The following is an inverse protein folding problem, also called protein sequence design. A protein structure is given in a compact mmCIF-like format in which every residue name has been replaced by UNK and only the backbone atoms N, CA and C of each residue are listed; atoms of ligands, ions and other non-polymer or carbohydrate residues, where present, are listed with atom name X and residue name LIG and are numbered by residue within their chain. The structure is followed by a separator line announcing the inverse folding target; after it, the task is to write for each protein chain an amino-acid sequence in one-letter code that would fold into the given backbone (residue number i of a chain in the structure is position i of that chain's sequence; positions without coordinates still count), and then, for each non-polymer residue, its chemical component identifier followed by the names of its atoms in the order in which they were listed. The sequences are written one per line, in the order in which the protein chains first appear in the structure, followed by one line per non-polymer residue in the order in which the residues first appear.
data_IF_231833685404
#
_entry.id   IF_231833685404
#
_cell.length_a   1.000
_cell.length_b   1.000
_cell.length_c   1.000
_cell.angle_alpha   90.00
_cell.angle_beta   90.00
_cell.angle_gamma   90.00
#
_symmetry.space_group_name_H-M   'P 1'
#
loop_
_entity.id
_entity.type
_entity.pdbx_description
1 polymer ?
#
# COMPACT_ATOMS: atom_id res chain seq x y z
N UNK A 1 -49.37 43.81 -59.06
CA UNK A 1 -49.38 42.43 -59.33
C UNK A 1 -48.06 41.34 -58.59
N UNK A 2 -48.09 40.30 -59.10
CA UNK A 2 -46.86 39.37 -58.17
C UNK A 2 -45.65 39.74 -58.63
N UNK A 3 -44.51 39.31 -57.77
CA UNK A 3 -43.86 38.20 -57.54
C UNK A 3 -43.08 38.93 -55.90
N UNK A 4 -42.71 37.98 -54.75
CA UNK A 4 -41.97 36.85 -54.50
C UNK A 4 -41.20 36.07 -54.91
N UNK A 5 -39.96 35.29 -54.16
CA UNK A 5 -39.57 35.20 -53.12
C UNK A 5 -38.17 35.23 -52.72
N UNK A 6 -36.99 35.25 -51.87
CA UNK A 6 -37.31 34.71 -50.98
C UNK A 6 -36.09 35.48 -50.24
N UNK A 7 -35.57 35.14 -48.54
CA UNK A 7 -34.35 34.74 -47.73
C UNK A 7 -32.85 35.14 -47.99
N UNK A 8 -32.73 35.86 -47.10
CA UNK A 8 -30.89 35.58 -46.24
C UNK A 8 -31.15 36.06 -44.66
N UNK A 9 -30.54 35.37 -43.70
CA UNK A 9 -30.40 36.30 -42.28
C UNK A 9 -29.59 36.58 -41.96
N UNK A 10 -29.21 37.62 -41.01
CA UNK A 10 -27.65 37.57 -39.92
C UNK A 10 -27.99 38.18 -38.77
N UNK A 11 -27.29 37.47 -38.10
CA UNK A 11 -27.42 37.92 -36.22
C UNK A 11 -26.69 39.37 -35.94
N UNK A 12 -26.65 40.04 -34.80
CA UNK A 12 -26.29 40.54 -34.57
C UNK A 12 -26.19 40.61 -32.85
N UNK A 13 -25.01 40.38 -31.89
CA UNK A 13 -25.42 39.98 -30.84
C UNK A 13 -24.55 40.99 -29.97
N UNK A 14 -24.61 42.18 -29.00
CA UNK A 14 -24.05 42.55 -28.82
C UNK A 14 -23.35 42.49 -27.43
N UNK A 15 -22.01 42.55 -26.35
CA UNK A 15 -21.40 42.48 -25.44
C UNK A 15 -21.04 43.73 -24.54
N UNK A 16 -22.02 43.43 -23.12
CA UNK A 16 -20.84 44.87 -22.32
C UNK A 16 -20.21 44.13 -21.59
N UNK A 17 -19.25 44.55 -20.28
CA UNK A 17 -18.42 44.42 -19.84
C UNK A 17 -18.96 44.15 -18.52
N UNK A 18 -18.03 43.30 -17.67
CA UNK A 18 -16.95 43.92 -16.32
C UNK A 18 -15.55 43.50 -16.72
N UNK A 19 -14.38 44.35 -15.85
CA UNK A 19 -12.88 43.88 -16.07
C UNK A 19 -12.17 43.54 -14.97
N UNK A 20 -10.96 42.97 -15.53
CA UNK A 20 -9.80 42.70 -14.71
C UNK A 20 -8.71 43.27 -14.96
N UNK A 21 -7.45 44.36 -14.42
CA UNK A 21 -6.18 44.46 -14.22
C UNK A 21 -5.39 43.43 -13.96
N UNK A 22 -4.04 43.61 -13.89
CA UNK A 22 -3.42 44.53 -15.30
C UNK A 22 -1.98 43.90 -15.48
N UNK A 23 -1.24 43.34 -16.56
CA UNK A 23 -0.13 43.31 -17.23
C UNK A 23 0.33 43.52 -18.21
N UNK A 24 1.58 44.62 -17.86
CA UNK A 24 2.27 45.42 -18.87
C UNK A 24 3.84 45.09 -18.94
N UNK A 25 4.38 45.20 -19.89
CA UNK A 25 4.51 45.49 -21.13
C UNK A 25 5.02 43.95 -21.76
N UNK A 26 4.82 44.03 -23.39
CA UNK A 26 5.70 44.56 -24.79
C UNK A 26 6.76 44.82 -24.92
N UNK A 27 7.32 44.51 -25.98
CA UNK A 27 7.00 44.47 -27.26
C UNK A 27 7.74 44.40 -28.31
N UNK A 28 7.46 43.83 -29.48
CA UNK A 28 7.49 43.95 -31.03
C UNK A 28 8.52 42.79 -30.69
N UNK A 29 8.10 41.73 -31.99
CA UNK A 29 8.21 41.35 -33.53
C UNK A 29 9.52 41.62 -34.26
N UNK A 30 9.42 40.94 -35.22
CA UNK A 30 8.46 39.94 -36.24
C UNK A 30 9.24 39.27 -37.05
N UNK A 31 7.78 38.65 -38.05
CA UNK A 31 7.82 38.01 -38.82
C UNK A 31 9.02 36.56 -39.31
N UNK A 32 8.04 35.69 -39.40
CA UNK A 32 7.77 34.23 -40.43
C UNK A 32 9.00 34.46 -41.57
N UNK A 33 9.53 33.27 -41.58
CA UNK A 33 9.78 32.81 -42.84
C UNK A 33 11.19 33.00 -43.73
N UNK A 34 11.37 32.20 -44.95
CA UNK A 34 11.96 32.38 -46.11
C UNK A 34 13.86 31.54 -45.47
N UNK A 35 13.94 30.54 -46.53
CA UNK A 35 14.88 29.98 -46.43
C UNK A 35 16.24 30.53 -47.01
N UNK A 36 17.17 29.60 -47.76
CA UNK A 36 18.56 29.71 -48.66
C UNK A 36 19.92 30.75 -48.68
N UNK A 37 20.68 29.91 -48.14
CA UNK A 37 21.97 29.69 -49.03
C UNK A 37 22.42 31.00 -49.25
N UNK A 38 23.88 31.10 -49.18
CA UNK A 38 24.88 31.98 -49.97
C UNK A 38 26.44 32.28 -49.85
N UNK A 39 26.65 32.56 -48.02
CA UNK A 39 27.81 32.92 -48.06
C UNK A 39 28.43 34.53 -48.51
N UNK A 40 29.68 34.84 -47.78
CA UNK A 40 31.07 35.57 -47.83
C UNK A 40 31.99 35.83 -46.74
N UNK A 41 33.36 35.84 -47.09
CA UNK A 41 34.15 36.47 -45.98
C UNK A 41 33.79 36.27 -44.76
N UNK A 42 34.74 35.77 -43.68
CA UNK A 42 35.88 35.61 -43.08
C UNK A 42 36.43 37.13 -42.73
N UNK A 43 36.22 37.16 -40.88
CA UNK A 43 37.84 37.03 -40.24
C UNK A 43 37.51 37.22 -38.84
N UNK A 44 37.81 36.46 -37.62
CA UNK A 44 37.83 36.62 -36.42
C UNK A 44 37.90 34.65 -35.99
N UNK A 45 38.66 33.58 -36.26
CA UNK A 45 39.15 32.67 -35.76
C UNK A 45 40.08 32.36 -35.12
N UNK A 46 41.04 33.43 -34.53
CA UNK A 46 42.09 33.10 -33.78
C UNK A 46 41.77 33.65 -32.38
N UNK A 47 40.88 34.26 -31.91
CA UNK A 47 41.16 34.40 -30.32
C UNK A 47 40.71 33.09 -29.67
N UNK A 48 39.81 32.54 -29.81
CA UNK A 48 39.08 31.88 -28.87
C UNK A 48 39.83 30.78 -28.87
N UNK A 49 40.53 30.20 -29.81
CA UNK A 49 41.89 29.12 -29.65
C UNK A 49 42.59 28.61 -28.72
N UNK A 50 43.14 29.71 -27.96
CA UNK A 50 44.28 29.82 -26.32
C UNK A 50 43.39 29.57 -24.99
N UNK A 51 41.79 29.87 -24.75
CA UNK A 51 41.25 29.48 -23.70
C UNK A 51 41.09 28.59 -23.37
N UNK A 52 41.26 27.63 -24.52
CA UNK A 52 40.65 25.96 -24.24
C UNK A 52 41.79 25.12 -24.15
N UNK A 53 43.10 25.24 -23.86
CA UNK A 53 43.93 24.50 -23.92
C UNK A 53 44.93 24.48 -22.46
N UNK A 54 44.06 25.06 -21.40
CA UNK A 54 44.95 24.89 -20.13
C UNK A 54 43.75 24.68 -18.90
N UNK A 55 42.50 23.91 -19.14
CA UNK A 55 41.48 23.58 -18.42
C UNK A 55 41.68 21.96 -18.21
N UNK A 56 42.78 21.11 -18.75
CA UNK A 56 42.71 19.68 -19.05
C UNK A 56 43.43 18.89 -17.74
N UNK A 57 43.80 19.93 -16.38
CA UNK A 57 44.15 19.23 -15.36
C UNK A 57 43.17 18.25 -14.64
N UNK A 58 43.02 16.98 -15.05
CA UNK A 58 42.34 15.16 -14.09
C UNK A 58 40.86 15.92 -13.69
N UNK A 59 40.35 16.27 -14.20
CA UNK A 59 38.59 15.67 -13.60
C UNK A 59 38.82 14.51 -13.36
N UNK A 60 39.25 13.93 -12.17
CA UNK A 60 38.97 12.81 -11.34
C UNK A 60 37.27 12.77 -11.17
N UNK A 61 36.97 11.30 -11.99
CA UNK A 61 35.31 11.35 -11.63
C UNK A 61 35.11 10.86 -10.45
N UNK A 62 34.93 11.81 -9.36
CA UNK A 62 34.75 10.78 -8.32
C UNK A 62 33.17 10.51 -8.05
N UNK A 63 33.29 9.23 -8.47
CA UNK A 63 32.13 8.77 -8.03
C UNK A 63 31.79 8.96 -6.76
N UNK A 64 30.31 9.34 -6.41
CA UNK A 64 30.03 9.64 -5.09
C UNK A 64 29.44 8.29 -4.56
N UNK A 65 30.24 7.61 -3.83
CA UNK A 65 29.45 6.72 -2.94
C UNK A 65 28.77 7.08 -1.97
N UNK A 66 28.03 8.34 -2.38
CA UNK A 66 26.65 8.66 -1.31
C UNK A 66 25.50 7.64 -1.76
N UNK A 67 25.38 7.17 -0.82
CA UNK A 67 24.16 6.31 -0.55
C UNK A 67 22.86 6.49 -1.07
N UNK A 68 22.29 5.51 -2.40
CA UNK A 68 21.38 5.84 -2.88
C UNK A 68 20.03 6.50 -2.48
N UNK A 69 19.01 6.70 -3.16
CA UNK A 69 17.50 7.38 -2.78
C UNK A 69 16.93 6.52 -1.84
N UNK A 70 17.31 5.22 -2.19
CA UNK A 70 16.43 4.25 -1.97
C UNK A 70 17.18 3.39 -0.66
N UNK A 71 18.60 3.78 -0.48
CA UNK A 71 18.82 3.56 0.74
C UNK A 71 19.09 4.25 2.02
N UNK A 72 18.99 5.62 1.71
CA UNK A 72 18.34 6.52 2.31
C UNK A 72 17.22 6.42 3.01
N UNK A 73 16.05 5.56 2.00
CA UNK A 73 15.37 5.58 2.65
C UNK A 73 14.58 4.37 3.78
N UNK A 74 15.62 3.20 3.04
CA UNK A 74 15.26 2.12 4.11
C UNK A 74 16.61 2.27 5.67
N UNK A 75 17.35 3.25 5.41
CA UNK A 75 18.31 3.40 6.45
C UNK A 75 17.16 4.52 7.30
N UNK A 76 16.43 5.62 6.71
CA UNK A 76 15.58 6.02 7.64
C UNK A 76 14.32 4.96 8.16
N UNK A 77 14.06 3.77 7.97
CA UNK A 77 13.05 2.78 8.20
C UNK A 77 13.80 2.22 9.43
N UNK A 78 15.02 2.10 8.99
CA UNK A 78 16.06 1.69 10.07
C UNK A 78 15.85 1.84 11.32
N UNK A 79 16.29 3.95 11.08
CA UNK A 79 16.43 4.77 12.21
C UNK A 79 15.01 5.06 12.83
N UNK A 80 14.06 4.86 12.50
CA UNK A 80 12.55 5.09 13.05
C UNK A 80 12.18 3.79 13.79
N UNK A 81 12.35 2.33 13.41
CA UNK A 81 12.18 1.48 14.28
C UNK A 81 13.54 0.99 15.43
N UNK A 82 14.69 1.57 15.33
CA UNK A 82 15.33 1.77 16.16
C UNK A 82 14.91 2.56 17.39
N UNK A 83 14.61 3.37 17.15
CA UNK A 83 14.15 4.85 18.12
C UNK A 83 12.88 4.35 18.50
N UNK A 84 11.92 4.07 17.92
CA UNK A 84 10.10 2.95 18.20
C UNK A 84 10.70 2.20 19.37
N UNK A 85 11.61 1.50 19.41
CA UNK A 85 12.12 0.31 20.22
C UNK A 85 12.70 0.69 21.61
N UNK A 86 13.11 2.36 21.37
CA UNK A 86 14.17 2.94 22.83
C UNK A 86 15.55 2.59 22.02
N UNK A 87 15.89 2.11 21.11
CA UNK A 87 17.41 2.59 20.93
C UNK A 87 17.70 3.83 20.38
N UNK A 88 18.22 4.59 20.74
CA UNK A 88 18.26 6.31 20.69
C UNK A 88 19.27 6.06 19.48
N UNK A 89 19.11 6.29 18.33
CA UNK A 89 19.51 6.37 17.25
C UNK A 89 19.76 8.29 16.52
N UNK A 90 19.11 8.71 17.45
CA UNK A 90 18.45 10.27 17.11
C UNK A 90 17.90 10.50 15.76
N UNK A 91 17.59 11.75 15.26
CA UNK A 91 17.26 12.17 14.05
C UNK A 91 17.27 11.24 13.00
N UNK A 92 15.68 11.09 12.50
CA UNK A 92 16.05 10.04 10.95
C UNK A 92 16.03 11.08 10.02
N UNK A 93 17.27 10.40 8.94
CA UNK A 93 18.31 11.70 8.58
C UNK A 93 18.92 10.53 7.50
N UNK A 94 19.01 9.23 7.47
CA UNK A 94 18.69 7.91 6.54
C UNK A 94 20.40 7.98 6.34
N UNK A 95 20.96 8.90 7.78
CA UNK A 95 22.21 8.25 7.23
C UNK A 95 23.19 7.43 8.79
N UNK A 96 22.94 6.40 8.47
CA UNK A 96 23.73 5.54 9.72
C UNK A 96 25.08 5.70 10.60
N UNK A 97 25.16 7.12 10.74
CA UNK A 97 25.96 7.62 11.99
C UNK A 97 26.40 6.78 13.11
N UNK A 98 27.58 7.58 13.73
CA UNK A 98 27.82 6.83 14.93
C UNK A 98 26.75 6.34 16.35
N UNK A 99 26.10 7.52 15.95
CA UNK A 99 24.30 6.75 17.15
C UNK A 99 23.86 6.22 16.45
N UNK A 100 23.46 5.85 14.98
CA UNK A 100 22.82 4.41 14.75
C UNK A 100 23.63 3.14 15.05
N UNK A 101 24.95 3.14 14.32
CA UNK A 101 25.47 2.20 15.10
C UNK A 101 25.82 1.54 16.52
N UNK A 102 25.49 3.07 17.31
CA UNK A 102 25.51 2.61 18.86
C UNK A 102 23.85 2.14 19.17
N UNK A 103 22.90 2.62 18.82
CA UNK A 103 21.58 1.96 18.57
C UNK A 103 21.26 0.39 18.03
N UNK A 104 22.34 0.18 16.79
CA UNK A 104 22.47 -1.22 16.41
C UNK A 104 23.00 -2.30 17.68
N UNK A 105 24.08 -1.93 18.32
CA UNK A 105 24.90 -2.80 18.87
C UNK A 105 23.77 -2.81 20.64
N UNK A 106 23.31 -1.96 20.76
CA UNK A 106 22.22 -2.74 21.53
C UNK A 106 21.03 -2.77 21.39
N UNK A 107 20.64 -2.83 19.83
CA UNK A 107 19.83 -3.74 19.89
C UNK A 107 20.08 -5.11 19.59
N UNK A 108 21.49 -5.18 18.81
CA UNK A 108 22.25 -6.83 18.62
C UNK A 108 22.26 -7.22 19.93
N UNK A 109 22.63 -6.81 21.52
CA UNK A 109 22.79 -7.39 22.32
C UNK A 109 21.57 -7.21 23.15
N UNK A 110 20.39 -6.80 22.99
CA UNK A 110 19.17 -7.13 23.31
C UNK A 110 18.65 -8.18 22.70
N UNK A 111 19.25 -8.60 21.54
CA UNK A 111 18.65 -10.07 20.51
C UNK A 111 19.13 -11.29 21.01
N UNK A 112 20.94 -10.56 21.51
CA UNK A 112 21.18 -12.04 21.34
C UNK A 112 21.74 -12.25 19.56
N UNK A 113 22.04 -10.98 19.74
CA UNK A 113 23.32 -10.84 18.50
C UNK A 113 24.41 -10.88 18.20
N UNK A 114 25.29 -10.78 17.71
CA UNK A 114 26.69 -10.51 17.13
C UNK A 114 26.89 -8.93 17.75
N UNK A 115 27.23 -8.50 18.41
CA UNK A 115 27.17 -6.88 19.19
C UNK A 115 28.39 -6.39 17.88
N UNK A 116 28.74 -5.73 16.56
CA UNK A 116 29.02 -5.37 15.63
C UNK A 116 28.66 -3.79 15.42
N UNK A 117 27.35 -3.62 15.55
CA UNK A 117 26.88 -2.37 15.13
C UNK A 117 26.44 -2.51 13.76
N UNK A 118 26.44 -3.24 12.54
CA UNK A 118 25.97 -3.15 11.43
C UNK A 118 24.65 -4.47 11.41
N UNK A 119 24.32 -3.74 11.26
CA UNK A 119 22.44 -4.69 10.89
C UNK A 119 22.83 -5.59 9.31
N UNK A 120 22.63 -6.66 9.62
CA UNK A 120 22.45 -7.70 8.19
C UNK A 120 21.03 -7.36 7.57
N UNK A 121 20.83 -8.42 6.74
CA UNK A 121 19.84 -8.55 6.21
C UNK A 121 18.56 -9.28 7.10
N UNK A 122 18.58 -10.46 7.44
CA UNK A 122 17.89 -10.97 8.76
C UNK A 122 18.02 -10.19 10.12
N UNK A 123 19.07 -9.56 10.67
CA UNK A 123 18.77 -8.82 12.20
C UNK A 123 17.61 -7.32 11.64
N UNK A 124 18.16 -6.78 10.07
CA UNK A 124 17.61 -5.53 9.86
C UNK A 124 15.46 -6.45 9.59
N UNK A 125 15.67 -7.08 8.76
CA UNK A 125 14.27 -8.23 8.31
C UNK A 125 13.60 -7.86 10.05
N UNK A 126 13.77 -8.52 11.01
CA UNK A 126 13.50 -8.61 12.19
C UNK A 126 12.99 -7.47 12.62
N UNK A 127 14.00 -6.72 12.76
CA UNK A 127 13.93 -5.25 13.39
C UNK A 127 12.69 -4.50 12.33
N UNK A 128 12.49 -4.49 11.46
CA UNK A 128 11.15 -3.85 10.21
C UNK A 128 10.30 -4.59 10.76
N UNK A 129 10.19 -5.79 10.69
CA UNK A 129 8.79 -6.89 10.87
C UNK A 129 8.14 -6.27 11.98
N UNK A 130 9.11 -6.61 12.81
CA UNK A 130 8.68 -6.27 14.76
C UNK A 130 8.43 -4.94 14.57
N UNK A 131 8.53 -3.75 13.80
CA UNK A 131 8.73 -2.44 13.61
C UNK A 131 6.46 -2.65 13.30
N UNK A 132 6.73 -3.01 12.26
CA UNK A 132 5.36 -2.95 11.64
C UNK A 132 4.01 -4.04 12.48
N UNK A 133 4.93 -5.23 12.83
CA UNK A 133 3.59 -5.51 13.43
C UNK A 133 3.31 -5.17 15.16
N UNK A 134 4.11 -4.08 15.69
CA UNK A 134 4.32 -3.26 16.86
C UNK A 134 2.81 -2.51 16.55
N UNK A 135 2.96 -1.64 15.18
CA UNK A 135 2.20 -0.85 15.12
C UNK A 135 1.06 -1.50 14.32
N UNK A 136 0.80 -2.85 14.11
CA UNK A 136 -0.41 -3.34 14.04
C UNK A 136 -0.90 -4.18 15.27
N UNK A 137 -0.36 -4.06 16.04
CA UNK A 137 -0.55 -5.29 17.58
C UNK A 137 -0.56 -4.63 18.71
N UNK A 138 0.27 -3.93 18.67
CA UNK A 138 0.40 -3.22 20.78
C UNK A 138 -0.67 -2.57 20.85
N UNK A 139 -1.86 -2.83 20.79
CA UNK A 139 -3.42 -2.39 21.38
C UNK A 139 -4.08 -3.47 21.80
N UNK A 140 -3.70 -4.46 21.11
CA UNK A 140 -4.45 -6.09 21.52
C UNK A 140 -3.60 -7.20 22.76
N UNK A 141 -4.61 -7.84 22.85
CA UNK A 141 -4.08 -8.93 24.01
C UNK A 141 -3.43 -10.07 23.25
N UNK A 142 -2.47 -10.27 23.82
CA UNK A 142 -1.42 -10.03 25.30
C UNK A 142 -0.34 -9.24 25.14
N UNK A 143 -0.25 -8.31 24.04
CA UNK A 143 0.88 -7.23 23.77
C UNK A 143 1.01 -6.03 24.43
N UNK A 144 -0.97 -5.84 24.24
CA UNK A 144 -1.07 -4.19 25.36
C UNK A 144 -0.28 -4.74 26.86
N UNK A 145 -0.80 -5.22 27.17
CA UNK A 145 -0.05 -5.72 28.67
C UNK A 145 1.71 -5.86 28.91
N UNK A 146 2.07 -6.30 27.81
CA UNK A 146 3.36 -6.50 27.39
C UNK A 146 3.66 -4.84 27.16
N UNK A 147 3.37 -4.10 26.39
CA UNK A 147 3.82 -2.96 26.28
C UNK A 147 3.54 -1.98 27.45
N UNK A 148 2.62 -2.28 28.05
CA UNK A 148 1.95 -1.73 29.52
C UNK A 148 2.61 -1.52 30.58
N UNK A 149 3.58 -3.19 30.80
CA UNK A 149 4.73 -3.68 31.93
C UNK A 149 6.11 -3.31 31.48
N UNK A 150 6.50 -4.01 30.10
CA UNK A 150 7.79 -3.74 29.52
C UNK A 150 8.21 -2.96 28.24
N UNK A 151 7.49 -1.87 28.06
CA UNK A 151 7.28 -0.85 26.63
C UNK A 151 7.72 -1.67 25.59
N UNK A 152 8.36 -0.55 24.83
CA UNK A 152 8.48 -1.24 23.51
C UNK A 152 9.50 -2.51 23.17
N UNK A 153 10.38 -2.52 23.93
CA UNK A 153 11.09 -3.26 24.42
C UNK A 153 10.81 -4.64 24.43
N UNK A 154 9.81 -4.51 25.23
CA UNK A 154 9.26 -5.70 25.76
C UNK A 154 8.57 -6.46 24.25
N UNK A 155 7.71 -5.92 23.78
CA UNK A 155 7.39 -6.24 22.53
C UNK A 155 8.23 -6.79 21.54
N UNK A 156 9.60 -6.30 21.24
CA UNK A 156 10.63 -7.10 20.61
C UNK A 156 10.86 -8.03 20.85
N UNK A 157 11.22 -8.46 22.15
CA UNK A 157 11.80 -9.57 22.98
C UNK A 157 10.41 -10.42 22.44
N UNK A 158 9.11 -10.57 23.11
CA UNK A 158 8.13 -11.28 22.60
C UNK A 158 8.08 -11.77 21.03
N UNK A 159 8.13 -11.08 20.35
CA UNK A 159 8.50 -11.28 18.71
C UNK A 159 9.44 -12.16 18.34
N UNK A 160 10.54 -11.79 18.73
CA UNK A 160 11.43 -12.80 18.69
C UNK A 160 11.22 -14.22 19.02
N UNK A 161 10.67 -14.42 20.56
CA UNK A 161 10.74 -15.22 21.47
C UNK A 161 9.79 -16.63 20.30
N UNK A 162 8.34 -15.11 19.49
CA UNK A 162 7.53 -16.28 19.26
C UNK A 162 8.21 -16.83 18.12
N UNK A 163 9.11 -15.79 17.04
CA UNK A 163 9.68 -17.07 15.94
C UNK A 163 10.54 -17.65 16.23
N UNK A 164 11.25 -17.82 17.39
CA UNK A 164 11.82 -18.95 18.02
C UNK A 164 10.72 -20.27 18.63
N UNK A 165 9.22 -20.16 18.32
CA UNK A 165 8.61 -21.03 18.57
C UNK A 165 8.08 -21.00 20.25
N UNK A 166 8.57 -20.13 20.81
CA UNK A 166 8.54 -20.03 22.55
C UNK A 166 6.72 -19.16 22.30
N UNK A 167 5.90 -19.50 23.37
CA UNK A 167 4.67 -19.08 23.56
C UNK A 167 4.50 -18.15 23.99
N UNK A 168 4.20 -16.84 23.55
CA UNK A 168 3.26 -15.57 24.99
C UNK A 168 2.32 -16.24 25.81
N UNK A 169 2.25 -16.16 26.94
CA UNK A 169 1.93 -16.49 27.77
C UNK A 169 0.42 -15.88 27.65
N UNK A 170 -0.77 -16.34 27.58
CA UNK A 170 -1.78 -15.44 27.64
C UNK A 170 -2.28 -15.18 28.74
N UNK A 171 -2.29 -13.72 28.64
CA UNK A 171 -2.78 -13.08 30.26
C UNK A 171 -4.33 -13.51 31.10
N UNK A 172 -4.47 -13.78 31.93
CA UNK A 172 -5.97 -14.84 32.15
C UNK A 172 -6.55 -13.16 32.72
N UNK A 173 -7.72 -13.74 32.23
CA UNK A 173 -7.94 -12.51 32.49
C UNK A 173 -8.81 -12.39 34.14
N UNK A 174 -9.04 -11.70 34.78
CA UNK A 174 -9.05 -12.03 36.00
C UNK A 174 -10.79 -11.51 35.92
N UNK A 175 -11.39 -12.70 35.73
CA UNK A 175 -12.76 -12.70 36.22
C UNK A 175 -13.33 -12.01 37.16
N UNK A 176 -14.03 -11.19 37.27
CA UNK A 176 -14.85 -9.78 37.49
C UNK A 176 -15.79 -10.75 38.46
N UNK A 177 -16.27 -10.71 39.98
CA UNK A 177 -17.18 -11.45 40.83
C UNK A 177 -18.58 -10.83 40.37
N UNK A 178 -19.34 -11.51 39.36
CA UNK A 178 -20.66 -11.50 39.24
C UNK A 178 -21.35 -11.80 40.58
N UNK A 179 -22.31 -10.67 40.59
CA UNK A 179 -22.93 -10.92 42.03
C UNK A 179 -24.19 -11.82 41.93
N UNK A 180 -23.97 -12.87 41.89
CA UNK A 180 -25.26 -13.58 41.56
C UNK A 180 -26.26 -13.99 42.86
N UNK A 181 -26.97 -13.43 42.49
CA UNK A 181 -28.11 -13.81 43.83
C UNK A 181 -29.03 -14.57 43.59
N UNK A 182 -28.32 -16.39 43.94
CA UNK A 182 -28.85 -17.51 43.64
C UNK A 182 -30.09 -17.31 45.01
N UNK A 183 -31.51 -18.15 44.55
CA UNK A 183 -31.90 -18.66 44.81
C UNK A 183 -32.18 -19.83 45.33
N UNK A 184 -32.77 -20.97 46.11
CA UNK A 184 -32.45 -21.82 46.82
C UNK A 184 -33.01 -23.43 46.12
N UNK A 185 -32.16 -24.16 45.68
CA UNK A 185 -32.97 -25.50 45.35
C UNK A 185 -31.33 -26.40 45.37
N UNK A 186 -31.29 -27.58 46.30
CA UNK A 186 -30.09 -28.48 46.37
C UNK A 186 -30.14 -29.65 45.40
N UNK A 187 -29.28 -30.36 45.09
CA UNK A 187 -28.87 -31.45 44.38
C UNK A 187 -27.95 -32.20 44.96
N UNK A 188 -28.36 -33.36 45.27
CA UNK A 188 -27.81 -34.50 46.00
C UNK A 188 -26.39 -34.94 46.01
N UNK A 189 -25.57 -35.25 46.55
CA UNK A 189 -24.32 -35.56 46.77
C UNK A 189 -24.16 -37.19 45.96
N UNK A 190 -23.24 -37.55 44.79
CA UNK A 190 -22.58 -39.35 45.03
C UNK A 190 -21.17 -38.95 44.82
N UNK A 191 -21.02 -40.10 45.23
CA UNK A 191 -19.64 -40.68 46.17
C UNK A 191 -18.56 -40.55 45.08
N UNK A 192 -17.05 -39.92 45.41
CA UNK A 192 -16.21 -40.78 44.96
C UNK A 192 -15.52 -42.45 44.66
N UNK A 193 -15.40 -43.05 43.72
CA UNK A 193 -14.42 -43.88 43.78
C UNK A 193 -13.79 -43.96 42.27
N UNK A 194 -12.45 -44.58 42.50
CA UNK A 194 -11.47 -45.28 40.94
C UNK A 194 -11.35 -44.05 40.14
N UNK A 195 -10.08 -44.12 40.19
CA UNK A 195 -9.36 -43.18 38.63
C UNK A 195 -9.16 -44.42 37.43
N UNK A 196 -10.38 -44.29 36.92
CA UNK A 196 -10.16 -45.07 35.28
C UNK A 196 -9.00 -43.61 34.61
N UNK A 197 -8.07 -44.94 33.47
CA UNK A 197 -7.33 -44.10 32.51
C UNK A 197 -8.19 -43.15 31.94
N UNK A 198 -8.04 -42.03 32.32
CA UNK A 198 -8.41 -40.89 31.02
C UNK A 198 -7.25 -40.95 29.91
N UNK A 199 -7.52 -41.42 28.81
CA UNK A 199 -7.11 -41.26 27.52
C UNK A 199 -7.00 -39.66 27.77
N UNK A 200 -5.62 -39.16 27.14
CA UNK A 200 -5.80 -37.45 27.04
C UNK A 200 -7.03 -37.49 25.87
N UNK A 201 -7.79 -36.80 25.87
CA UNK A 201 -8.58 -35.92 24.73
C UNK A 201 -7.33 -35.37 23.99
N UNK A 202 -6.68 -35.34 22.69
CA UNK A 202 -5.96 -34.07 22.16
C UNK A 202 -7.05 -33.55 21.99
N UNK A 203 -6.37 -32.11 22.38
CA UNK A 203 -7.47 -30.95 21.85
C UNK A 203 -7.97 -30.81 20.42
N UNK A 204 -9.06 -31.22 19.86
CA UNK A 204 -9.96 -31.44 18.95
C UNK A 204 -10.34 -29.91 18.00
N UNK A 205 -8.89 -29.48 17.34
CA UNK A 205 -8.85 -28.32 16.61
C UNK A 205 -9.81 -28.35 15.73
N UNK A 206 -11.11 -27.75 16.01
CA UNK A 206 -12.15 -27.50 14.89
C UNK A 206 -11.73 -26.53 14.12
N UNK A 207 -11.14 -26.91 13.22
CA UNK A 207 -10.51 -26.65 11.66
C UNK A 207 -11.41 -26.18 10.75
N UNK A 208 -12.10 -24.68 11.04
CA UNK A 208 -13.31 -24.12 10.41
C UNK A 208 -12.75 -24.12 8.43
N UNK A 209 -13.77 -25.05 7.83
CA UNK A 209 -13.13 -25.68 6.49
C UNK A 209 -13.11 -24.58 5.57
N UNK A 210 -13.23 -23.38 5.91
CA UNK A 210 -13.18 -21.96 5.17
C UNK A 210 -12.35 -20.96 5.96
N UNK A 211 -11.58 -20.81 6.41
CA UNK A 211 -10.68 -19.74 6.77
C UNK A 211 -10.82 -18.60 5.82
N UNK A 212 -11.26 -16.92 6.08
CA UNK A 212 -11.10 -15.91 5.05
C UNK A 212 -9.13 -16.17 4.82
N UNK A 213 -8.81 -15.47 3.83
CA UNK A 213 -7.59 -15.52 3.62
C UNK A 213 -6.71 -13.87 4.32
N UNK A 214 -6.16 -14.37 4.89
CA UNK A 214 -5.57 -13.14 5.66
C UNK A 214 -3.92 -12.31 5.03
N UNK A 215 -4.72 -10.84 4.60
CA UNK A 215 -4.25 -10.65 4.05
C UNK A 215 -2.87 -10.23 4.58
N UNK A 216 -2.30 -9.97 5.91
CA UNK A 216 -1.42 -10.05 6.25
C UNK A 216 -0.71 -10.93 6.29
N UNK A 217 -0.83 -12.15 6.87
CA UNK A 217 -0.45 -13.28 6.24
C UNK A 217 0.43 -13.70 4.46
N UNK A 218 -0.45 -13.19 3.87
CA UNK A 218 -0.40 -13.35 3.04
C UNK A 218 0.69 -12.45 1.68
N UNK A 219 0.63 -11.24 2.48
CA UNK A 219 1.83 -9.94 2.62
C UNK A 219 3.06 -10.81 2.95
N UNK A 220 3.16 -11.18 4.29
CA UNK A 220 4.58 -11.29 5.11
C UNK A 220 5.06 -12.55 4.11
N UNK A 221 4.82 -13.56 3.05
CA UNK A 221 4.69 -14.49 2.81
C UNK A 221 5.73 -13.75 1.32
N UNK A 222 4.40 -12.84 0.53
CA UNK A 222 5.42 -12.29 -0.35
C UNK A 222 6.33 -11.32 -0.57
N UNK A 223 6.73 -10.25 0.83
CA UNK A 223 7.73 -9.78 1.20
C UNK A 223 8.91 -10.44 1.69
N UNK A 224 8.88 -11.92 2.12
CA UNK A 224 10.40 -13.01 2.11
C UNK A 224 10.22 -13.31 0.80
N UNK A 225 9.66 -13.66 0.21
CA UNK A 225 9.88 -14.35 -1.44
C UNK A 225 10.80 -13.20 -2.29
N UNK A 226 9.92 -11.93 -1.78
CA UNK A 226 10.44 -10.70 -2.68
C UNK A 226 12.14 -10.59 -2.44
N UNK A 227 12.49 -10.84 -1.12
CA UNK A 227 13.84 -10.95 -0.73
C UNK A 227 14.68 -11.24 -0.85
N UNK A 228 14.25 -12.76 -1.00
CA UNK A 228 14.83 -14.02 -1.60
C UNK A 228 15.15 -13.70 -2.76
N UNK A 229 14.10 -13.02 -3.93
CA UNK A 229 14.27 -12.99 -5.11
C UNK A 229 15.39 -12.04 -5.75
N UNK A 230 16.23 -11.31 -5.11
CA UNK A 230 16.60 -9.94 -4.75
C UNK A 230 15.96 -8.59 -4.75
N UNK A 231 14.69 -8.69 -4.21
CA UNK A 231 14.01 -7.47 -4.45
C UNK A 231 13.09 -7.36 -5.26
N UNK A 232 12.14 -6.19 -5.54
CA UNK A 232 10.66 -6.60 -6.43
C UNK A 232 11.02 -6.38 -8.12
N UNK A 233 9.96 -6.71 -8.19
CA UNK A 233 10.27 -6.92 -9.79
C UNK A 233 10.38 -5.28 -10.26
N UNK A 234 10.91 -5.61 -11.27
CA UNK A 234 11.45 -4.20 -12.50
C UNK A 234 10.79 -4.35 -13.81
N UNK A 235 10.45 -3.14 -14.40
CA UNK A 235 10.23 -2.97 -15.89
C UNK A 235 11.09 -3.51 -16.78
N UNK A 236 10.63 -4.16 -17.64
CA UNK A 236 11.26 -5.39 -18.51
C UNK A 236 11.97 -6.20 -17.93
N UNK A 237 11.20 -6.63 -17.03
CA UNK A 237 12.54 -8.08 -16.05
C UNK A 237 11.16 -8.83 -15.30
N UNK A 238 9.86 -9.07 -15.54
CA UNK A 238 8.88 -9.50 -14.62
C UNK A 238 8.80 -11.04 -15.05
N UNK A 239 9.43 -11.85 -14.51
CA UNK A 239 9.58 -13.22 -14.96
C UNK A 239 8.54 -13.73 -14.76
N UNK A 240 7.65 -13.55 -13.36
CA UNK A 240 6.67 -14.54 -12.48
C UNK A 240 4.97 -13.15 -12.51
N UNK A 241 4.54 -13.17 -13.55
CA UNK A 241 3.72 -12.15 -13.22
C UNK A 241 2.27 -12.00 -12.11
N UNK A 242 2.22 -13.36 -12.08
CA UNK A 242 1.29 -13.02 -10.81
C UNK A 242 2.21 -12.59 -9.57
N UNK A 243 3.19 -13.08 -9.07
CA UNK A 243 3.92 -12.88 -8.49
C UNK A 243 4.25 -11.66 -8.23
N UNK A 244 4.90 -10.71 -9.25
CA UNK A 244 4.69 -9.51 -9.36
C UNK A 244 3.19 -8.80 -9.36
N UNK A 245 2.41 -9.19 -9.61
CA UNK A 245 1.14 -8.41 -9.20
C UNK A 245 0.97 -8.40 -7.16
N UNK A 246 1.26 -9.65 -6.94
CA UNK A 246 1.59 -9.64 -5.36
C UNK A 246 2.40 -8.84 -4.52
N UNK A 247 3.21 -8.72 -5.05
CA UNK A 247 4.38 -7.68 -4.51
C UNK A 247 4.22 -6.42 -4.72
N UNK A 248 3.67 -5.76 -5.52
CA UNK A 248 2.59 -5.06 -6.02
C UNK A 248 1.84 -4.17 -5.05
N UNK A 249 0.77 -5.20 -4.57
CA UNK A 249 -0.51 -5.36 -3.96
C UNK A 249 0.28 -4.65 -2.39
N UNK A 250 1.29 -5.94 -2.12
CA UNK A 250 1.73 -5.62 -0.72
C UNK A 250 2.28 -4.43 -0.55
N UNK A 251 2.79 -3.55 -1.56
CA UNK A 251 3.34 -2.29 -1.51
C UNK A 251 2.55 -1.14 -1.40
N UNK A 252 1.46 -1.65 -2.13
CA UNK A 252 -0.07 -0.48 -2.09
C UNK A 252 -1.00 -0.42 -0.60
N UNK A 253 -0.91 -1.39 -0.31
CA UNK A 253 -1.59 -2.45 0.97
C UNK A 253 -0.54 -1.12 2.24
N UNK A 254 0.56 -1.10 2.14
CA UNK A 254 1.59 -0.34 3.40
C UNK A 254 1.77 0.99 2.74
N UNK A 255 1.60 1.48 1.71
CA UNK A 255 1.16 3.22 1.20
C UNK A 255 -0.23 3.58 2.51
N UNK A 256 -1.39 2.54 1.81
CA UNK A 256 -2.21 2.81 1.88
C UNK A 256 -2.62 3.07 3.74
N UNK A 257 -2.23 1.91 4.53
CA UNK A 257 -1.64 2.17 6.24
C UNK A 257 -0.92 3.95 6.48
N UNK A 258 -0.23 3.66 5.38
CA UNK A 258 1.24 5.12 5.87
C UNK A 258 0.07 6.46 5.79
N UNK A 259 -0.28 6.47 4.37
CA UNK A 259 -1.45 7.56 4.13
C UNK A 259 -2.99 7.67 5.35
N UNK A 260 -3.42 6.26 5.78
CA UNK A 260 -4.58 6.54 6.60
C UNK A 260 -3.99 7.23 8.14
N UNK A 261 -2.56 6.89 8.73
CA UNK A 261 -2.22 7.65 9.62
C UNK A 261 -1.76 8.97 9.31
N UNK A 262 -1.24 9.64 8.15
CA UNK A 262 -1.08 10.63 7.71
C UNK A 262 -2.56 11.68 7.99
N UNK A 263 -3.58 10.76 8.00
CA UNK A 263 -5.09 11.48 7.77
C UNK A 263 -5.09 11.74 9.35
N UNK A 264 -5.31 10.57 10.08
CA UNK A 264 -5.93 10.05 11.29
C UNK A 264 -5.32 11.13 12.45
N UNK A 265 -3.86 11.17 12.15
CA UNK A 265 -3.64 12.52 13.35
C UNK A 265 -3.87 14.15 12.46
N UNK A 266 -4.61 14.51 11.91
CA UNK A 266 -5.57 15.64 11.12
C UNK A 266 -7.39 15.61 12.38
N UNK A 267 -7.65 14.40 12.29
CA UNK A 267 -8.84 14.47 12.87
C UNK A 267 -8.49 14.41 14.92
N UNK A 268 -9.11 15.80 15.53
CA UNK A 268 -8.98 16.29 16.95
C UNK A 268 -10.68 15.09 17.12
N UNK A 269 -10.12 14.73 18.61
CA UNK A 269 -11.50 14.10 19.25
C UNK A 269 -11.85 13.16 18.98
N UNK A 270 -10.90 12.20 18.27
CA UNK A 270 -11.38 10.70 18.01
C UNK A 270 -10.33 9.74 18.69
N UNK A 271 -10.54 8.90 19.41
CA UNK A 271 -9.14 7.55 19.29
C UNK A 271 -9.73 6.68 18.07
N UNK A 272 -8.22 5.81 17.95
CA UNK A 272 -8.24 4.50 17.22
C UNK A 272 -9.68 3.73 17.20
N UNK A 273 -9.80 2.97 18.26
CA UNK A 273 -10.99 2.34 18.41
C UNK A 273 -12.18 3.00 17.99
N UNK A 274 -12.63 4.27 18.25
CA UNK A 274 -13.60 5.12 17.28
C UNK A 274 -13.31 4.97 16.54
N UNK A 275 -12.05 5.28 15.49
CA UNK A 275 -12.04 5.06 13.84
C UNK A 275 -12.12 4.36 13.36
N UNK A 276 -11.58 3.05 14.15
CA UNK A 276 -12.29 1.56 13.64
C UNK A 276 -13.74 1.17 13.40
N UNK A 277 -14.37 1.76 14.75
CA UNK A 277 -15.71 1.89 14.87
C UNK A 277 -16.47 2.12 13.77
N UNK A 278 -16.12 3.17 13.17
CA UNK A 278 -16.71 4.28 12.31
C UNK A 278 -16.33 3.31 10.69
N UNK A 279 -15.15 2.75 10.77
CA UNK A 279 -14.89 1.77 9.31
C UNK A 279 -15.76 0.88 9.57
N UNK A 280 -16.27 -0.06 10.35
CA UNK A 280 -16.86 -1.33 10.33
C UNK A 280 -18.26 -0.65 10.49
N UNK A 281 -18.86 0.63 10.31
CA UNK A 281 -20.55 0.85 9.82
C UNK A 281 -20.22 1.84 8.37
N UNK A 282 -19.20 2.32 7.69
CA UNK A 282 -18.53 2.07 6.74
C UNK A 282 -18.93 0.80 6.13
N UNK A 283 -18.20 -0.18 6.24
CA UNK A 283 -18.28 -1.50 5.58
C UNK A 283 -19.41 -2.09 5.27
N UNK A 284 -20.35 -2.13 6.51
CA UNK A 284 -21.64 -2.46 6.46
C UNK A 284 -22.33 -1.69 5.74
N UNK A 285 -22.14 -0.14 5.34
CA UNK A 285 -23.20 0.42 5.09
C UNK A 285 -22.86 0.31 3.43
N UNK A 286 -21.43 -0.17 3.23
CA UNK A 286 -20.76 -0.29 1.45
C UNK A 286 -21.01 -1.98 1.23
N UNK A 287 -21.40 -2.78 2.03
CA UNK A 287 -21.99 -4.00 1.62
C UNK A 287 -22.69 -4.06 0.36
N UNK A 288 -24.31 -4.18 0.79
CA UNK A 288 -24.91 -3.68 -0.37
C UNK A 288 -24.84 -3.18 -1.89
N UNK A 289 -23.90 -2.31 -1.91
CA UNK A 289 -23.10 -2.01 -2.99
C UNK A 289 -21.85 -3.04 -3.83
N UNK A 290 -21.07 -3.73 -2.75
CA UNK A 290 -20.05 -5.09 -2.84
C UNK A 290 -21.02 -6.55 -3.43
N UNK A 291 -22.37 -6.32 -3.56
CA UNK A 291 -23.37 -7.60 -4.19
C UNK A 291 -23.04 -7.64 -5.52
N UNK A 292 -22.23 -8.61 -5.97
CA UNK A 292 -21.57 -8.96 -7.28
C UNK A 292 -20.34 -8.07 -8.01
N UNK A 293 -19.58 -7.92 -7.11
CA UNK A 293 -18.80 -7.13 -7.19
C UNK A 293 -17.10 -7.79 -8.42
N UNK A 294 -17.30 -9.48 -7.97
CA UNK A 294 -16.67 -10.44 -8.55
C UNK A 294 -17.37 -10.26 -10.18
N UNK A 295 -18.02 -10.58 -10.21
CA UNK A 295 -19.14 -10.50 -11.15
C UNK A 295 -19.75 -9.53 -12.82
N UNK A 296 -19.99 -8.67 -11.69
CA UNK A 296 -20.94 -7.40 -12.05
C UNK A 296 -19.55 -6.65 -13.32
N UNK A 297 -19.78 -5.33 -14.17
CA UNK A 297 -18.61 -4.43 -14.90
C UNK A 297 -17.97 -3.67 -13.73
N UNK A 298 -16.76 -3.34 -13.53
CA UNK A 298 -16.39 -2.05 -12.51
C UNK A 298 -17.13 -0.39 -12.84
N UNK A 299 -17.36 -0.66 -14.16
CA UNK A 299 -18.67 0.64 -14.42
C UNK A 299 -19.83 0.60 -13.33
N UNK A 300 -20.35 -0.45 -13.77
CA UNK A 300 -21.52 -1.11 -13.10
C UNK A 300 -21.52 -0.54 -11.98
N UNK A 301 -20.81 -1.25 -10.93
CA UNK A 301 -20.91 -1.07 -9.54
C UNK A 301 -19.76 0.16 -8.99
N UNK A 302 -19.08 1.06 -10.08
CA UNK A 302 -19.05 2.47 -9.69
C UNK A 302 -19.89 3.24 -9.71
N UNK A 303 -20.86 3.34 -10.88
CA UNK A 303 -21.90 3.95 -10.79
C UNK A 303 -23.03 3.82 -10.14
N UNK A 304 -23.24 2.52 -9.28
CA UNK A 304 -24.20 2.22 -8.49
C UNK A 304 -23.71 3.15 -7.40
N UNK A 305 -22.30 2.78 -7.01
CA UNK A 305 -21.38 2.94 -5.65
C UNK A 305 -21.35 4.75 -5.76
N UNK A 306 -21.17 5.23 -7.03
CA UNK A 306 -21.57 7.03 -7.02
C UNK A 306 -22.48 7.32 -6.70
N UNK A 307 -23.36 6.80 -7.18
CA UNK A 307 -25.25 7.00 -6.65
C UNK A 307 -25.40 7.04 -5.17
N UNK A 308 -25.48 5.94 -4.23
CA UNK A 308 -25.37 5.70 -3.42
C UNK A 308 -24.22 6.62 -2.02
N UNK A 309 -23.05 7.21 -3.07
CA UNK A 309 -22.50 8.04 -2.08
C UNK A 309 -22.80 9.76 -2.24
N UNK A 310 -23.73 9.94 -3.17
CA UNK A 310 -24.14 11.08 -3.40
C UNK A 310 -25.52 11.47 -2.57
N UNK A 311 -26.22 10.01 -2.73
CA UNK A 311 -27.48 9.79 -1.87
C UNK A 311 -27.64 10.24 -0.15
N UNK A 312 -26.15 9.98 0.48
CA UNK A 312 -25.54 9.83 1.73
C UNK A 312 -25.85 11.34 2.06
N UNK A 313 -25.63 12.69 1.15
CA UNK A 313 -25.60 13.88 1.82
C UNK A 313 -24.56 14.14 2.08
N UNK A 314 -23.30 13.66 1.93
CA UNK A 314 -22.02 13.60 3.07
C UNK A 314 -20.95 14.64 1.72
N UNK A 315 -20.11 15.16 2.18
CA UNK A 315 -19.50 15.60 1.28
C UNK A 315 -18.48 14.79 0.62
N UNK A 316 -18.55 15.12 -0.57
CA UNK A 316 -17.48 13.70 -1.27
C UNK A 316 -16.09 13.74 -0.79
N UNK A 317 -15.50 15.09 -0.75
CA UNK A 317 -14.09 15.32 0.07
C UNK A 317 -13.83 14.12 1.45
N UNK A 318 -15.11 14.56 2.13
CA UNK A 318 -14.73 13.74 3.28
C UNK A 318 -15.34 12.25 3.36
N UNK A 319 -16.22 11.83 2.30
CA UNK A 319 -16.29 10.25 1.85
C UNK A 319 -14.71 9.64 1.36
N UNK A 320 -14.30 10.27 0.49
CA UNK A 320 -12.93 10.28 0.07
C UNK A 320 -11.67 9.57 1.32
N UNK A 321 -11.62 11.09 2.49
CA UNK A 321 -10.74 10.76 3.66
C UNK A 321 -11.18 9.93 4.47
N UNK A 322 -12.77 9.78 4.64
CA UNK A 322 -12.71 8.51 5.67
C UNK A 322 -12.95 6.95 5.06
N UNK A 323 -12.60 6.91 3.08
CA UNK A 323 -12.64 5.98 2.62
C UNK A 323 -11.18 5.26 2.56
N UNK A 324 -9.97 6.60 2.76
CA UNK A 324 -8.64 6.27 2.69
C UNK A 324 -8.04 5.67 4.08
N UNK A 325 -8.94 5.96 5.27
CA UNK A 325 -8.69 5.99 6.79
C UNK A 325 -9.11 4.50 7.03
N UNK A 326 -10.48 4.19 6.54
CA UNK A 326 -10.76 3.13 6.66
C UNK A 326 -9.85 1.63 6.06
N UNK A 327 -9.30 2.03 4.67
CA UNK A 327 -8.82 1.30 3.55
C UNK A 327 -7.25 1.35 4.54
N UNK A 328 -6.58 1.68 5.42
CA UNK A 328 -5.36 1.36 6.02
C UNK A 328 -5.95 0.77 7.16
N UNK A 329 -7.36 1.20 8.29
CA UNK A 329 -7.43 0.40 9.29
C UNK A 329 -7.71 -1.28 8.53
N UNK A 330 -8.60 -1.59 7.57
CA UNK A 330 -9.03 -2.84 7.66
C UNK A 330 -7.62 -3.61 7.24
N UNK A 331 -6.36 -3.19 6.44
CA UNK A 331 -4.93 -3.62 6.16
C UNK A 331 -4.39 -3.70 7.23
N UNK A 332 -4.61 -2.74 8.89
CA UNK A 332 -3.81 -3.12 9.83
C UNK A 332 -4.86 -3.88 10.71
N UNK A 333 -5.94 -4.48 10.53
CA UNK A 333 -6.91 -5.38 11.39
C UNK A 333 -6.85 -6.41 10.89
N UNK A 334 -6.77 -6.28 9.83
CA UNK A 334 -6.84 -7.93 8.51
C UNK A 334 -7.92 -8.25 8.11
N UNK A 335 -8.99 -6.78 8.03
CA UNK A 335 -10.43 -6.42 8.02
C UNK A 335 -10.40 -6.79 6.10
N UNK A 336 -10.63 -7.72 5.41
CA UNK A 336 -10.65 -8.04 3.89
C UNK A 336 -12.20 -7.03 3.27
N UNK A 337 -13.05 -6.80 4.27
CA UNK A 337 -14.16 -6.63 3.62
C UNK A 337 -14.46 -5.11 3.48
N UNK A 338 -13.90 -4.63 4.84
CA UNK A 338 -13.22 -3.42 5.28
C UNK A 338 -12.75 -3.03 3.94
N UNK A 339 -11.37 -3.18 3.62
CA UNK A 339 -10.77 -2.77 2.45
C UNK A 339 -10.89 -3.10 1.65
N UNK A 340 -11.55 -3.98 1.32
CA UNK A 340 -12.18 -3.93 -0.38
C UNK A 340 -13.61 -2.94 -0.35
N UNK A 341 -14.58 -2.70 0.50
CA UNK A 341 -15.50 -1.66 0.93
C UNK A 341 -14.84 -0.32 0.73
N UNK A 342 -13.72 -0.33 1.69
CA UNK A 342 -13.12 1.50 1.48
C UNK A 342 -12.50 2.04 -0.23
N UNK A 343 -11.50 0.68 -0.50
CA UNK A 343 -11.39 0.49 -2.05
C UNK A 343 -12.44 1.01 -2.85
N UNK A 344 -13.33 0.33 -2.94
CA UNK A 344 -14.51 0.04 -4.36
C UNK A 344 -15.25 1.96 -3.58
N UNK A 345 -15.04 1.90 -2.78
CA UNK A 345 -15.61 3.46 -2.21
C UNK A 345 -14.79 4.52 -2.60
N UNK A 346 -13.64 4.63 -2.66
CA UNK A 346 -12.75 5.37 -3.08
C UNK A 346 -12.47 5.51 -4.83
N UNK A 347 -12.46 4.34 -5.54
CA UNK A 347 -13.01 4.32 -6.96
C UNK A 347 -14.29 5.09 -7.36
N UNK A 348 -15.46 4.67 -6.62
CA UNK A 348 -16.44 5.63 -6.94
C UNK A 348 -16.93 6.76 -6.57
N UNK A 349 -15.61 7.12 -5.73
CA UNK A 349 -15.93 8.85 -5.31
C UNK A 349 -14.63 9.28 -6.52
N UNK A 350 -14.30 8.70 -7.50
CA UNK A 350 -13.80 9.63 -8.64
C UNK A 350 -12.37 9.07 -8.47
N UNK A 351 -11.72 8.50 -7.46
CA UNK A 351 -10.38 8.46 -7.01
C UNK A 351 -9.81 6.77 -7.75
N UNK A 352 -10.02 7.04 -9.33
CA UNK A 352 -9.88 5.32 -10.33
C UNK A 352 -8.86 4.37 -9.99
N UNK A 353 -7.75 4.89 -9.65
CA UNK A 353 -6.93 4.54 -9.04
C UNK A 353 -6.43 3.53 -7.74
N UNK A 354 -7.98 3.52 -7.13
CA UNK A 354 -7.78 2.02 -6.14
C UNK A 354 -8.90 1.11 -6.52
N UNK A 355 -8.82 1.40 -7.89
CA UNK A 355 -9.25 0.06 -8.63
C UNK A 355 -7.84 -1.18 -8.77
N UNK A 356 -6.97 -0.71 -8.50
CA UNK A 356 -5.62 -1.06 -8.32
C UNK A 356 -6.10 -2.52 -7.19
N UNK A 357 -6.44 -1.95 -5.86
CA UNK A 357 -6.50 -2.77 -4.72
C UNK A 357 -7.54 -3.66 -4.75
N UNK A 358 -9.02 -3.21 -5.68
CA UNK A 358 -10.08 -4.07 -5.86
C UNK A 358 -9.73 -5.57 -6.62
N UNK A 359 -8.91 -4.83 -7.64
CA UNK A 359 -8.47 -5.97 -8.65
C UNK A 359 -7.55 -7.30 -8.29
N UNK A 360 -6.45 -6.30 -6.58
CA UNK A 360 -5.81 -7.42 -5.97
C UNK A 360 -6.49 -8.57 -5.13
N UNK A 361 -7.51 -7.73 -4.45
CA UNK A 361 -8.31 -8.57 -3.73
C UNK A 361 -9.53 -9.30 -4.58
N UNK A 362 -9.64 -9.24 -5.51
CA UNK A 362 -10.74 -10.31 -6.65
C UNK A 362 -9.89 -11.35 -7.31
N UNK A 363 -8.30 -11.27 -7.29
CA UNK A 363 -7.50 -12.02 -7.52
C UNK A 363 -7.32 -12.80 -6.78
N UNK A 364 -6.95 -12.75 -4.84
CA UNK A 364 -6.57 -13.63 -4.04
C UNK A 364 -7.79 -14.13 -3.38
N UNK A 365 -9.39 -13.48 -3.49
CA UNK A 365 -10.79 -13.70 -3.15
C UNK A 365 -10.27 -13.21 -1.45
N UNK A 366 -9.59 -11.85 -1.71
CA UNK A 366 -10.13 -11.22 -0.51
C UNK A 366 -11.38 -9.68 -0.07
N UNK A 367 -11.90 -10.37 0.71
CA UNK A 367 -13.33 -9.70 0.86
C UNK A 367 -14.68 -10.06 0.24
N UNK A 368 -13.57 -10.95 -0.93
CA UNK A 368 -15.06 -10.94 -1.78
C UNK A 368 -15.02 -12.50 -2.80
N UNK A 369 -15.49 -12.98 -3.32
CA UNK A 369 -15.39 -14.67 -4.20
C UNK A 369 -14.35 -14.10 -5.44
N UNK A 370 -13.56 -14.85 -5.88
CA UNK A 370 -12.46 -14.80 -6.86
C UNK A 370 -13.18 -14.45 -8.17
N UNK A 371 -12.92 -13.41 -8.40
CA UNK A 371 -13.27 -13.01 -9.71
C UNK A 371 -12.87 -12.51 -10.80
N UNK A 372 -11.36 -13.46 -11.20
CA UNK A 372 -10.47 -12.98 -12.06
C UNK A 372 -10.88 -12.14 -13.21
N UNK A 373 -11.26 -12.40 -14.02
CA UNK A 373 -11.70 -11.14 -15.02
C UNK A 373 -12.44 -9.95 -14.44
N UNK A 374 -12.95 -9.54 -13.87
CA UNK A 374 -13.54 -8.13 -13.12
C UNK A 374 -11.94 -7.76 -12.55
N UNK A 375 -11.17 -8.74 -11.66
CA UNK A 375 -9.96 -8.12 -11.10
C UNK A 375 -9.29 -7.73 -12.37
N UNK A 376 -8.91 -7.76 -13.95
CA UNK A 376 -8.15 -7.57 -15.14
C UNK A 376 -9.08 -5.99 -15.74
N UNK A 377 -10.06 -6.06 -15.57
CA UNK A 377 -10.86 -5.00 -15.62
C UNK A 377 -11.06 -3.45 -14.98
N UNK A 378 -11.13 -3.51 -13.35
CA UNK A 378 -10.63 -2.94 -12.30
C UNK A 378 -9.11 -2.37 -12.59
N UNK A 379 -7.96 -3.46 -12.50
CA UNK A 379 -6.34 -2.91 -12.71
C UNK A 379 -6.58 -2.70 -14.04
N UNK A 380 -7.16 -2.58 -15.32
CA UNK A 380 -6.74 -1.75 -16.46
C UNK A 380 -7.81 -0.22 -15.64
N UNK A 381 -8.75 -0.20 -15.47
CA UNK A 381 -9.35 0.97 -14.95
C UNK A 381 -8.15 1.67 -14.35
N UNK A 382 -7.50 1.56 -13.19
CA UNK A 382 -7.09 1.93 -12.42
C UNK A 382 -5.49 2.48 -13.01
N UNK A 383 -4.83 1.06 -13.83
CA UNK A 383 -3.89 1.96 -15.01
C UNK A 383 -4.31 3.00 -15.69
N UNK A 384 -5.20 3.21 -15.98
CA UNK A 384 -5.69 4.75 -17.17
C UNK A 384 -5.69 5.86 -15.88
N UNK A 385 -6.67 5.36 -15.03
CA UNK A 385 -6.17 6.89 -14.33
C UNK A 385 -4.77 7.21 -13.80
N UNK A 386 -3.60 6.44 -13.55
CA UNK A 386 -2.91 6.47 -12.80
C UNK A 386 -1.74 7.10 -14.11
N UNK A 387 -1.91 6.76 -15.59
CA UNK A 387 -1.63 7.09 -16.52
C UNK A 387 -2.19 8.80 -16.99
N UNK A 388 -3.23 8.98 -16.76
CA UNK A 388 -4.09 10.45 -17.04
C UNK A 388 -3.82 11.03 -15.61
N UNK A 389 -2.67 10.95 -14.95
CA UNK A 389 -2.41 11.75 -13.06
C UNK A 389 -2.94 11.57 -12.50
N UNK A 390 -3.95 10.52 -12.21
CA UNK A 390 -4.49 10.04 -11.41
C UNK A 390 -4.42 9.12 -10.21
N UNK A 391 -2.84 8.90 -10.23
CA UNK A 391 -2.04 8.05 -9.40
C UNK A 391 -2.29 8.14 -7.61
N UNK A 392 -2.57 6.89 -7.49
CA UNK A 392 -3.06 6.71 -5.81
C UNK A 392 -1.62 5.78 -4.90
N UNK A 393 -1.63 6.10 -3.88
CA UNK A 393 -1.13 4.51 -3.36
C UNK A 393 0.25 4.21 -3.66
N UNK A 394 1.20 5.17 -3.94
CA UNK A 394 2.71 5.48 -4.61
C UNK A 394 2.23 4.82 -6.11
N UNK A 395 1.79 4.84 -7.12
CA UNK A 395 1.83 4.38 -8.43
C UNK A 395 2.87 5.22 -9.05
N UNK A 396 4.20 5.28 -8.72
CA UNK A 396 5.41 5.78 -9.81
C UNK A 396 5.07 5.43 -11.19
N UNK A 397 5.82 6.27 -12.31
CA UNK A 397 6.27 5.25 -13.81
C UNK A 397 6.69 4.06 -13.40
N UNK A 398 7.24 3.79 -12.77
CA UNK A 398 8.41 2.42 -12.91
C UNK A 398 7.20 1.87 -12.02
N UNK A 399 6.45 1.93 -11.08
CA UNK A 399 5.80 0.89 -10.64
C UNK A 399 4.08 0.64 -11.30
N UNK A 400 3.67 1.86 -12.07
CA UNK A 400 2.15 1.53 -13.35
C UNK A 400 2.94 0.72 -14.84
N UNK A 401 4.40 0.54 -14.95
CA UNK A 401 4.72 0.05 -15.45
C UNK A 401 5.07 -1.72 -15.19
N UNK A 402 5.46 -1.76 -13.95
CA UNK A 402 5.37 -3.11 -13.71
C UNK A 402 4.32 -3.94 -13.76
N UNK A 403 3.29 -2.99 -13.07
CA UNK A 403 2.00 -3.28 -12.99
C UNK A 403 1.36 -4.09 -14.41
N UNK A 404 1.66 -2.83 -15.96
CA UNK A 404 1.08 -2.95 -17.19
C UNK A 404 1.88 -4.47 -17.42
N UNK A 405 3.37 -4.80 -17.63
CA UNK A 405 3.97 -5.93 -17.69
C UNK A 405 3.28 -7.01 -17.24
N UNK A 406 2.73 -7.03 -15.58
CA UNK A 406 2.30 -8.45 -15.16
C UNK A 406 0.97 -8.36 -15.58
N UNK A 407 -0.29 -7.27 -15.72
CA UNK A 407 -1.00 -7.60 -15.80
C UNK A 407 -1.64 -7.97 -17.13
N UNK A 408 -0.59 -7.82 -18.37
CA UNK A 408 -0.60 -8.30 -19.61
C UNK A 408 -0.45 -9.42 -19.32
N UNK A 409 0.70 -10.08 -19.15
CA UNK A 409 1.47 -11.29 -19.25
C UNK A 409 0.35 -12.00 -18.38
N UNK A 410 -0.11 -11.63 -17.62
CA UNK A 410 -0.73 -13.15 -16.73
C UNK A 410 -2.30 -12.96 -17.37
N UNK A 411 -2.37 -12.02 -18.22
CA UNK A 411 -4.13 -12.25 -19.29
C UNK A 411 -3.91 -13.08 -20.53
N UNK A 412 -2.49 -13.85 -20.97
CA UNK A 412 -1.93 -14.48 -21.47
C UNK A 412 -2.38 -15.84 -20.93
N UNK A 413 -3.18 -16.70 -21.51
CA UNK A 413 -3.48 -18.02 -21.33
C UNK A 413 -1.93 -19.05 -21.45
N UNK A 414 -1.25 -19.56 -20.67
CA UNK A 414 -0.60 -20.38 -20.68
C UNK A 414 -0.14 -21.46 -21.79
N UNK A 415 0.42 -20.84 -22.89
CA UNK A 415 0.24 -22.43 -24.40
C UNK A 415 0.88 -23.26 -23.77
N UNK A 416 -0.10 -24.59 -24.16
CA UNK A 416 0.32 -26.25 -23.58
C UNK A 416 1.33 -26.14 -24.03
N UNK A 417 2.56 -26.45 -24.30
CA UNK A 417 3.59 -26.85 -25.15
C UNK A 417 3.26 -28.48 -25.83
N UNK A 418 3.20 -27.92 -27.00
CA UNK A 418 2.82 -29.29 -28.01
C UNK A 418 3.21 -29.77 -28.66
N UNK A 419 3.67 -31.06 -27.35
CA UNK A 419 4.87 -32.18 -27.84
C UNK A 419 4.86 -32.47 -29.01
N UNK A 420 5.22 -32.25 -29.93
CA UNK A 420 5.71 -32.63 -31.01
C UNK A 420 5.88 -34.21 -31.23
N UNK A 421 5.01 -35.01 -31.13
CA UNK A 421 5.54 -36.58 -31.40
C UNK A 421 6.17 -37.48 -32.38
N UNK A 422 7.40 -37.54 -32.13
CA UNK A 422 8.06 -37.89 -33.15
C UNK A 422 7.90 -38.75 -34.09
N UNK A 423 7.63 -38.74 -35.06
CA UNK A 423 6.53 -40.11 -35.83
C UNK A 423 8.15 -41.03 -36.43
N UNK A 424 8.54 -41.93 -36.04
CA UNK A 424 10.02 -43.15 -36.27
C UNK A 424 9.00 -43.56 -37.66
N UNK A 425 9.73 -43.39 -38.70
CA UNK A 425 8.88 -44.13 -39.64
C UNK A 425 9.67 -46.13 -40.01
N UNK A 426 8.94 -46.40 -40.15
CA UNK A 426 9.51 -47.78 -40.98
C UNK A 426 9.74 -47.78 -41.92
#
# INVERSE_FOLDING_TARGET
MMKRRLCASFVAASMVMVPAQRAMADEAAALIGGALLGGLIVNEVHKNKQRQRQAQTQRRTYQSTGVSSAQRQQNREVQTALNYFGYNVGSVDGSLGRRSRAGISHFQADMGYPIDGYLDDHERGFLLASHQRALASAHVAPYNQILASQGQGGLLRTYRNEQLGIQTPQAVQPVQPQTHMAATAPQTSQVVTARAATGAALPNFGFAQTTPVSINAHCNEVNLLTTSNGGPSRPGQVREPVFALNEQFCQARSQAMTEASQIEVTIPNMTAVQVEQQCDGLAQAMAPQMVGIDTKAPSEVVAATSAFLQASGQPMASLISGGKICLGVGYRTDNAEMALASATLLASAGQLGYGEVVSHQLRQGFGAPVGMARAGEWMRLALNAAQSGSGVLGQTPERVAVLTEASTSAAGTPAIPVFSASTSGN
#
